data_IF_013403155533
#
_entry.id   IF_013403155533
#
_cell.length_a   1.000
_cell.length_b   1.000
_cell.length_c   1.000
_cell.angle_alpha   90.00
_cell.angle_beta   90.00
_cell.angle_gamma   90.00
#
_symmetry.space_group_name_H-M   'P 1'
#
loop_
_entity.id
_entity.type
_entity.pdbx_description
1 polymer ?
#
# COMPACT_ATOMS: atom_id res chain seq x y z
N UNK A 1 18.84 -4.68 -2.81
CA UNK A 1 17.26 -5.12 -2.65
C UNK A 1 16.83 -5.25 -1.42
N UNK A 2 15.55 -4.62 -1.85
CA UNK A 2 14.45 -4.60 -0.64
C UNK A 2 14.28 -5.01 -0.09
N UNK A 3 14.04 -4.95 1.30
CA UNK A 3 13.64 -6.11 2.52
C UNK A 3 12.31 -6.00 2.86
N UNK A 4 10.95 -6.85 1.91
CA UNK A 4 9.65 -6.23 1.86
C UNK A 4 9.27 -6.36 3.38
N UNK A 5 9.74 -7.76 4.07
CA UNK A 5 9.46 -8.05 5.29
C UNK A 5 10.08 -6.94 6.57
N UNK A 6 10.37 -5.96 6.09
CA UNK A 6 11.12 -4.82 7.12
C UNK A 6 9.93 -4.29 7.03
N UNK A 7 8.95 -3.90 6.74
CA UNK A 7 7.98 -3.13 6.97
C UNK A 7 6.34 -2.72 5.94
N UNK A 8 5.83 -2.83 6.47
CA UNK A 8 4.20 -3.37 5.48
C UNK A 8 4.75 -2.00 5.21
N UNK A 9 4.86 -0.88 5.34
CA UNK A 9 5.09 0.70 4.56
C UNK A 9 5.63 0.70 3.25
N UNK A 10 6.97 -0.06 3.70
CA UNK A 10 8.25 -0.46 2.56
C UNK A 10 7.56 -0.86 1.79
N UNK A 11 6.75 -2.16 2.35
CA UNK A 11 6.43 -3.44 0.74
C UNK A 11 5.48 -2.57 -0.08
N UNK A 12 4.44 -1.71 0.53
CA UNK A 12 3.58 -1.17 -0.48
C UNK A 12 4.18 -0.02 -1.23
N UNK A 13 5.16 0.48 -0.27
CA UNK A 13 5.60 1.31 -1.73
C UNK A 13 6.26 0.88 -2.73
N UNK A 14 7.18 -0.14 -2.85
CA UNK A 14 7.77 -0.99 -2.84
C UNK A 14 7.01 -1.74 -4.13
N UNK A 15 5.81 -2.64 -4.24
CA UNK A 15 4.74 -2.58 -4.88
C UNK A 15 4.10 -1.32 -5.91
N UNK A 16 3.58 -0.12 -5.26
CA UNK A 16 3.70 0.80 -5.81
C UNK A 16 4.00 0.99 -7.12
N UNK A 17 5.66 1.11 -6.78
CA UNK A 17 6.32 1.52 -7.71
C UNK A 17 6.57 0.88 -8.71
N UNK A 18 6.49 -0.69 -8.49
CA UNK A 18 6.60 -1.70 -9.68
C UNK A 18 5.45 -1.63 -10.41
N UNK A 19 4.03 -0.91 -10.20
CA UNK A 19 3.05 -0.58 -11.07
C UNK A 19 2.93 -0.09 -11.74
N UNK A 20 2.90 1.80 -11.18
CA UNK A 20 2.57 2.97 -11.68
C UNK A 20 4.25 3.41 -12.86
N UNK A 21 3.84 4.05 -13.95
CA UNK A 21 4.18 4.75 -14.52
C UNK A 21 5.32 5.86 -13.98
N UNK A 22 4.58 6.89 -13.28
CA UNK A 22 5.40 8.22 -12.63
C UNK A 22 5.69 7.39 -10.87
N UNK A 23 6.79 6.79 -11.03
CA UNK A 23 7.47 6.27 -9.73
C UNK A 23 7.85 7.27 -9.08
N UNK A 24 8.18 8.45 -9.11
CA UNK A 24 8.46 9.37 -8.41
C UNK A 24 7.89 10.27 -7.54
N UNK A 25 6.18 9.73 -8.08
CA UNK A 25 5.16 10.58 -7.41
C UNK A 25 4.46 9.56 -6.68
N UNK A 26 5.07 8.41 -6.11
CA UNK A 26 4.52 7.67 -5.17
C UNK A 26 5.09 7.66 -3.53
N UNK A 27 3.67 7.98 -2.94
CA UNK A 27 4.15 8.36 -1.81
C UNK A 27 3.33 7.46 -0.56
N UNK A 28 3.93 7.18 0.50
CA UNK A 28 3.83 6.41 1.17
C UNK A 28 3.86 6.68 2.66
N UNK A 29 2.45 6.75 3.35
CA UNK A 29 2.89 7.55 4.34
C UNK A 29 2.23 6.39 5.64
N UNK A 30 2.16 6.81 7.03
CA UNK A 30 1.71 5.42 8.10
C UNK A 30 1.67 6.28 9.44
N UNK A 31 0.40 6.31 9.98
CA UNK A 31 -0.25 6.67 11.24
C UNK A 31 -0.62 5.70 11.79
N UNK A 32 -1.03 6.12 13.17
CA UNK A 32 -1.87 5.19 14.07
C UNK A 32 -3.29 5.56 13.97
N UNK A 33 -4.37 4.81 14.26
CA UNK A 33 -5.58 5.12 14.12
C UNK A 33 -5.96 4.27 15.39
N UNK A 34 -6.14 4.19 16.58
CA UNK A 34 -6.67 3.58 17.49
C UNK A 34 -6.14 2.25 17.55
N UNK A 35 -6.99 0.98 17.25
CA UNK A 35 -6.29 0.04 17.03
C UNK A 35 -6.02 -0.39 15.59
N UNK A 36 -5.64 0.37 15.05
CA UNK A 36 -4.77 -0.12 13.57
C UNK A 36 -4.13 1.33 13.35
N UNK A 37 -3.07 0.78 12.12
CA UNK A 37 -2.26 1.40 11.72
C UNK A 37 -2.66 1.93 9.98
N UNK A 38 -2.64 2.75 9.95
CA UNK A 38 -3.07 3.37 8.53
C UNK A 38 -2.11 3.54 7.64
N UNK A 39 -2.08 2.94 6.61
CA UNK A 39 -1.22 3.02 5.18
C UNK A 39 -1.86 4.13 4.28
N UNK A 40 -1.04 5.01 4.08
CA UNK A 40 -1.60 6.10 3.05
C UNK A 40 -0.64 6.04 2.02
N UNK A 41 -1.51 5.74 0.94
CA UNK A 41 -0.83 5.70 -0.71
C UNK A 41 -1.33 6.46 -1.48
N UNK A 42 -0.67 7.60 -1.93
CA UNK A 42 -0.78 8.16 -3.07
C UNK A 42 0.22 7.55 -4.21
N UNK A 43 -0.24 8.14 -5.34
CA UNK A 43 0.18 8.05 -6.58
C UNK A 43 -0.17 9.29 -7.50
N UNK A 44 0.48 9.27 -8.38
CA UNK A 44 -0.32 9.96 -9.68
C UNK A 44 -0.95 10.09 -10.09
N UNK A 45 -2.46 11.10 -10.54
CA UNK A 45 -3.20 11.02 -10.63
C UNK A 45 -3.49 9.83 -12.62
N UNK A 46 -2.91 9.78 -13.34
CA UNK A 46 -2.97 9.07 -13.89
C UNK A 46 -2.52 7.35 -13.82
N UNK A 47 -1.98 7.69 -13.04
CA UNK A 47 -1.48 6.07 -12.73
C UNK A 47 -2.71 5.05 -11.47
N UNK A 48 -3.49 6.25 -10.65
CA UNK A 48 -4.53 5.52 -9.77
C UNK A 48 -5.17 4.22 -10.52
N UNK A 49 -5.57 4.25 -11.87
CA UNK A 49 -6.43 3.30 -12.05
C UNK A 49 -5.62 1.95 -12.28
N UNK A 50 -4.49 2.27 -12.01
CA UNK A 50 -3.59 1.07 -12.18
C UNK A 50 -3.26 0.78 -10.73
N UNK A 51 -3.60 1.68 -9.86
CA UNK A 51 -3.34 0.88 -8.49
C UNK A 51 -4.85 0.24 -8.02
N UNK A 52 -5.89 1.33 -8.54
CA UNK A 52 -7.04 0.43 -8.06
C UNK A 52 -6.93 -0.96 -9.18
N UNK A 53 -6.90 -1.17 -10.03
CA UNK A 53 -7.50 -2.02 -11.01
C UNK A 53 -8.95 -2.57 -11.73
N UNK A 54 -8.86 -3.34 -12.05
CA UNK A 54 -9.76 -3.52 -12.96
C UNK A 54 -10.93 -4.18 -11.51
N UNK A 55 -12.15 -3.67 -11.43
CA UNK A 55 -12.96 -4.06 -10.56
C UNK A 55 -12.16 -3.95 -9.65
N UNK A 56 -11.18 -3.14 -8.77
CA UNK A 56 -10.68 -3.07 -7.87
C UNK A 56 -9.56 -3.99 -7.18
N UNK A 57 -9.27 -4.99 -7.93
CA UNK A 57 -8.75 -6.16 -7.79
C UNK A 57 -7.17 -6.13 -7.13
N UNK A 58 -6.56 -4.92 -7.83
CA UNK A 58 -4.98 -4.78 -7.14
C UNK A 58 -5.16 -4.41 -6.07
N UNK A 59 -6.15 -3.14 -5.90
CA UNK A 59 -5.98 -2.40 -4.58
C UNK A 59 -6.89 -3.64 -3.27
N UNK A 60 -7.92 -4.07 -3.59
CA UNK A 60 -7.96 -5.60 -3.00
C UNK A 60 -6.41 -6.14 -3.00
N UNK A 61 -5.90 -6.88 -3.53
CA UNK A 61 -4.96 -7.87 -3.32
C UNK A 61 -3.85 -7.17 -2.46
N UNK A 62 -3.68 -5.40 -2.21
CA UNK A 62 -2.87 -4.71 -1.65
C UNK A 62 -3.47 -4.43 -0.20
N UNK A 63 -4.65 -4.71 -0.03
CA UNK A 63 -4.90 -4.77 1.46
C UNK A 63 -4.83 -6.47 1.65
N UNK A 64 -5.02 -7.01 1.00
CA UNK A 64 -4.53 -8.73 1.54
C UNK A 64 -3.65 -9.54 1.66
N UNK A 65 -2.30 -8.47 1.19
CA UNK A 65 -0.94 -8.52 1.47
C UNK A 65 -0.47 -7.79 2.97
N UNK A 66 -1.14 -6.61 2.90
CA UNK A 66 -1.25 -5.62 4.42
C UNK A 66 -1.83 -6.69 5.80
N UNK A 67 -2.95 -7.03 5.46
CA UNK A 67 -3.58 -8.20 6.10
C UNK A 67 -3.07 -9.37 6.64
N UNK A 68 -2.06 -9.83 5.94
CA UNK A 68 -1.28 -11.00 5.94
C UNK A 68 0.04 -10.53 6.84
N UNK A 69 0.68 -9.62 6.24
CA UNK A 69 1.72 -8.79 6.85
C UNK A 69 1.00 -8.40 8.66
N UNK A 70 0.43 -7.93 8.61
CA UNK A 70 -0.24 -7.19 9.83
C UNK A 70 -0.59 -8.55 11.12
N UNK A 71 -1.08 -9.77 10.55
CA UNK A 71 -1.18 -10.71 11.17
C UNK A 71 -0.07 -11.02 11.57
N UNK A 72 1.45 -11.61 10.91
CA UNK A 72 2.36 -12.14 11.34
C UNK A 72 3.15 -11.21 12.52
N UNK A 73 2.49 -9.60 12.36
CA UNK A 73 3.47 -8.45 13.40
C UNK A 73 2.46 -8.38 14.20
N UNK A 74 1.13 -9.20 14.30
CA UNK A 74 0.25 -8.92 15.07
C UNK A 74 -0.25 -7.53 15.35
N UNK A 75 -0.59 -7.29 14.32
CA UNK A 75 -0.89 -5.64 14.35
C UNK A 75 -2.40 -5.70 13.48
N UNK A 76 -2.95 -4.78 13.10
CA UNK A 76 -4.10 -4.58 12.27
C UNK A 76 -3.84 -3.37 10.95
N UNK A 77 -3.79 -3.50 9.81
CA UNK A 77 -3.27 -2.96 8.99
C UNK A 77 -4.53 -2.34 8.36
N UNK A 78 -4.74 -0.98 7.66
CA UNK A 78 -5.60 -0.63 6.98
C UNK A 78 -5.21 -0.04 5.80
N UNK A 79 -5.64 -0.20 4.30
CA UNK A 79 -4.75 0.48 3.39
C UNK A 79 -5.64 1.84 2.59
N UNK A 80 -5.56 3.06 2.75
CA UNK A 80 -6.55 4.50 2.52
C UNK A 80 -5.46 4.29 1.06
N UNK A 81 -5.90 4.34 -0.23
CA UNK A 81 -5.39 4.88 -1.47
C UNK A 81 -5.96 6.46 -1.65
N UNK A 82 -5.50 7.49 -1.72
CA UNK A 82 -6.02 9.14 -2.15
C UNK A 82 -6.46 9.09 -3.23
N UNK A 83 -7.55 9.73 -3.40
CA UNK A 83 -8.08 9.75 -4.69
C UNK A 83 -8.12 11.46 -5.11
#
# INVERSE_FOLDING_TARGET
MIEPSASPRAMIEYIAKAIVEAKGEVFVDEYDDGDETVIELEVAEADLGRIIGRSGRVARALRNLLSAAGSKLNRRYALEIIE
#
